data_IF_656452947828
#
_entry.id   IF_656452947828
#
_cell.length_a   1.000
_cell.length_b   1.000
_cell.length_c   1.000
_cell.angle_alpha   90.00
_cell.angle_beta   90.00
_cell.angle_gamma   90.00
#
_symmetry.space_group_name_H-M   'P 1'
#
loop_
_entity.id
_entity.type
_entity.pdbx_description
1 polymer ?
#
# COMPACT_ATOMS: atom_id res chain seq x y z
N UNK A 1 18.09 -18.84 -6.19
CA UNK A 1 17.10 -19.94 -5.46
C UNK A 1 16.18 -19.00 -5.50
N UNK A 2 14.95 -19.42 -6.63
CA UNK A 2 13.46 -19.17 -6.78
C UNK A 2 13.06 -19.92 -5.44
N UNK A 3 12.88 -19.32 -4.33
CA UNK A 3 11.37 -19.77 -3.53
C UNK A 3 10.22 -19.83 -3.78
N UNK A 4 9.95 -20.95 -4.55
CA UNK A 4 8.94 -21.56 -4.95
C UNK A 4 7.68 -21.31 -3.94
N UNK A 5 7.11 -20.16 -3.50
CA UNK A 5 6.23 -19.93 -2.38
C UNK A 5 5.38 -20.96 -3.17
N UNK A 6 4.78 -21.52 -2.19
CA UNK A 6 3.66 -22.85 -2.26
C UNK A 6 2.93 -21.73 -2.39
N UNK A 7 1.37 -22.05 -3.71
CA UNK A 7 0.35 -20.98 -4.10
C UNK A 7 -0.92 -21.20 -2.92
N UNK A 8 -0.73 -22.34 -1.58
CA UNK A 8 -1.94 -22.42 -1.16
C UNK A 8 -1.34 -21.38 0.42
N UNK A 9 -0.13 -21.10 0.90
CA UNK A 9 0.45 -20.42 2.03
C UNK A 9 0.40 -19.18 1.80
N UNK A 10 0.38 -18.50 0.20
CA UNK A 10 0.64 -16.76 0.01
C UNK A 10 -1.08 -16.07 0.01
N UNK A 11 -1.87 -16.94 -0.03
CA UNK A 11 -3.21 -16.47 0.59
C UNK A 11 -3.70 -16.52 1.79
N UNK A 12 -2.68 -17.13 2.69
CA UNK A 12 -3.10 -17.31 4.21
C UNK A 12 -2.51 -15.89 4.75
N UNK A 13 -0.81 -15.73 4.15
CA UNK A 13 -0.10 -14.88 4.65
C UNK A 13 -1.13 -13.38 4.36
N UNK A 14 -1.02 -13.33 3.21
CA UNK A 14 -2.01 -12.04 2.60
C UNK A 14 -2.90 -11.85 3.40
N UNK A 15 -4.06 -12.54 3.52
CA UNK A 15 -5.25 -12.24 4.65
C UNK A 15 -4.81 -11.84 5.91
N UNK A 16 -4.16 -12.51 6.19
CA UNK A 16 -3.28 -12.68 8.20
C UNK A 16 -2.58 -10.97 7.83
N UNK A 17 -1.79 -10.38 6.96
CA UNK A 17 -1.52 -9.06 6.73
C UNK A 17 -2.38 -7.79 7.13
N UNK A 18 -3.25 -8.01 5.70
CA UNK A 18 -4.44 -7.38 6.08
C UNK A 18 -5.60 -7.05 6.94
N UNK A 19 -5.86 -8.28 7.61
CA UNK A 19 -6.24 -8.30 8.93
C UNK A 19 -6.07 -7.26 10.14
N UNK A 20 -4.87 -7.81 10.14
CA UNK A 20 -3.63 -6.99 11.08
C UNK A 20 -4.02 -5.32 10.92
N UNK A 21 -3.74 -5.03 9.51
CA UNK A 21 -3.95 -3.74 8.85
C UNK A 21 -5.35 -2.79 9.05
N UNK A 22 -6.36 -3.68 9.48
CA UNK A 22 -7.48 -2.83 8.87
C UNK A 22 -8.21 -3.36 10.08
N UNK A 23 -9.63 -2.67 10.01
CA UNK A 23 -10.67 -3.21 11.38
C UNK A 23 -11.30 -3.82 10.68
N UNK A 24 -11.94 -4.65 11.41
CA UNK A 24 -13.80 -5.27 11.55
C UNK A 24 -14.74 -4.09 10.44
N UNK A 25 -14.93 -5.10 9.51
CA UNK A 25 -16.00 -4.27 8.57
C UNK A 25 -15.76 -2.82 7.87
N UNK A 26 -13.74 -2.96 7.03
CA UNK A 26 -13.60 -1.98 6.73
C UNK A 26 -13.53 -2.92 5.29
N UNK A 27 -14.35 -1.91 4.05
CA UNK A 27 -14.19 -1.99 2.66
C UNK A 27 -12.59 -2.64 2.42
N UNK A 28 -12.28 -3.20 1.45
CA UNK A 28 -10.80 -3.90 0.64
C UNK A 28 -11.26 -4.01 -0.75
N UNK A 29 -10.53 -3.13 -1.20
CA UNK A 29 -10.53 -2.78 -2.74
C UNK A 29 -9.53 -3.55 -3.04
N UNK A 30 -8.99 -4.85 -3.85
CA UNK A 30 -7.69 -5.32 -4.53
C UNK A 30 -7.90 -5.44 -5.94
N UNK A 31 -7.09 -5.70 -6.74
CA UNK A 31 -7.28 -6.72 -7.92
C UNK A 31 -7.97 -8.14 -7.89
N UNK A 32 -7.65 -8.71 -8.84
CA UNK A 32 -8.41 -10.10 -9.32
C UNK A 32 -7.39 -10.77 -8.93
N UNK A 33 -6.40 -10.64 -8.16
CA UNK A 33 -5.53 -11.91 -7.74
C UNK A 33 -6.01 -12.97 -6.90
N UNK A 34 -5.94 -13.80 -7.05
CA UNK A 34 -6.36 -14.69 -6.50
C UNK A 34 -5.98 -15.26 -4.64
N UNK A 35 -4.87 -14.92 -4.38
CA UNK A 35 -4.45 -14.38 -2.71
C UNK A 35 -5.69 -13.95 -2.41
N UNK A 36 -6.09 -12.70 -2.76
CA UNK A 36 -7.27 -12.08 -1.50
C UNK A 36 -8.60 -13.16 -1.58
N UNK A 37 -8.44 -14.35 -2.11
CA UNK A 37 -10.00 -15.00 -2.51
C UNK A 37 -11.08 -15.21 -0.64
N UNK A 38 -9.89 -14.53 0.37
CA UNK A 38 -10.18 -15.48 1.41
C UNK A 38 -10.48 -14.30 2.22
N UNK A 39 -10.41 -13.33 2.12
CA UNK A 39 -10.77 -11.65 2.72
C UNK A 39 -12.23 -11.97 2.73
N UNK A 40 -13.25 -12.43 1.98
CA UNK A 40 -14.70 -12.45 2.08
C UNK A 40 -15.44 -12.82 3.66
N UNK A 41 -13.99 -14.00 3.82
CA UNK A 41 -14.63 -15.11 5.09
C UNK A 41 -14.07 -14.43 6.22
N UNK A 42 -13.58 -12.75 6.55
CA UNK A 42 -12.30 -12.70 7.52
C UNK A 42 -13.50 -11.34 8.26
N UNK A 43 -14.49 -11.32 7.71
CA UNK A 43 -15.26 -10.00 8.42
C UNK A 43 -14.61 -8.66 7.86
N UNK A 44 -14.54 -8.94 6.49
CA UNK A 44 -14.22 -7.58 6.26
C UNK A 44 -15.24 -7.48 4.40
N UNK A 45 -15.36 -6.42 3.55
CA UNK A 45 -16.01 -6.61 3.01
C UNK A 45 -15.16 -6.03 1.85
N UNK A 46 -15.22 -7.43 0.85
CA UNK A 46 -13.95 -7.34 -0.24
C UNK A 46 -14.00 -6.89 -1.86
N UNK A 47 -14.18 -5.87 -2.15
CA UNK A 47 -14.29 -5.33 -3.76
C UNK A 47 -13.02 -5.47 -4.57
N UNK A 48 -13.60 -6.06 -5.75
CA UNK A 48 -12.09 -6.11 -6.47
C UNK A 48 -12.36 -5.22 -8.15
N UNK A 49 -11.20 -5.18 -8.43
CA UNK A 49 -11.31 -4.14 -9.84
C UNK A 49 -11.38 -5.41 -10.89
N UNK A 50 -11.62 -5.44 -12.10
CA UNK A 50 -10.46 -6.18 -12.92
C UNK A 50 -9.92 -5.15 -13.60
N UNK A 51 -7.95 -5.88 -14.18
CA UNK A 51 -6.93 -5.52 -14.61
C UNK A 51 -7.02 -6.45 -16.10
N UNK A 52 -7.41 -7.85 -15.95
CA UNK A 52 -7.81 -8.29 -17.07
C UNK A 52 -7.87 -7.82 -18.69
N UNK A 53 -6.75 -8.23 -19.94
CA UNK A 53 -7.26 -7.55 -20.78
C UNK A 53 -8.22 -8.11 -21.92
N UNK A 54 -9.10 -7.35 -22.27
CA UNK A 54 -10.50 -6.83 -22.95
C UNK A 54 -11.52 -6.62 -21.39
N UNK A 55 -11.47 -6.86 -20.95
CA UNK A 55 -12.21 -6.78 -19.64
C UNK A 55 -11.58 -5.58 -18.36
N UNK A 56 -10.84 -4.83 -18.39
CA UNK A 56 -10.28 -3.83 -17.88
C UNK A 56 -10.90 -2.87 -17.07
N UNK A 57 -11.65 -2.94 -15.79
CA UNK A 57 -12.26 -1.72 -15.02
C UNK A 57 -10.91 -1.29 -14.56
N UNK A 58 -10.42 0.09 -14.50
CA UNK A 58 -9.28 0.83 -13.64
C UNK A 58 -9.97 1.38 -12.14
N UNK A 59 -11.92 1.99 -12.15
CA UNK A 59 -12.30 2.28 -11.34
C UNK A 59 -13.58 2.15 -11.77
N UNK A 60 -14.60 1.74 -10.62
CA UNK A 60 -15.80 0.93 -10.48
C UNK A 60 -16.63 2.00 -9.75
N UNK A 61 -17.55 2.67 -9.90
CA UNK A 61 -19.10 3.50 -9.38
C UNK A 61 -19.91 2.31 -8.85
N UNK A 62 -20.07 1.72 -7.63
CA UNK A 62 -21.34 0.64 -7.19
C UNK A 62 -22.23 1.13 -6.97
N UNK A 63 -22.17 2.78 -6.17
CA UNK A 63 -23.56 3.29 -5.54
C UNK A 63 -24.26 4.38 -6.35
N UNK A 64 -23.49 4.36 -7.97
CA UNK A 64 -24.45 5.30 -9.03
C UNK A 64 -24.37 6.79 -8.73
N UNK A 65 -23.66 7.13 -7.72
CA UNK A 65 -23.50 8.83 -7.51
C UNK A 65 -22.55 9.27 -8.27
N UNK A 66 -21.90 8.78 -9.37
CA UNK A 66 -20.64 9.12 -10.23
C UNK A 66 -19.69 9.78 -9.76
N UNK A 67 -18.95 9.02 -8.55
CA UNK A 67 -18.09 8.89 -8.05
C UNK A 67 -17.38 7.17 -7.96
N UNK A 68 -16.01 6.97 -8.75
CA UNK A 68 -15.35 5.90 -8.89
C UNK A 68 -14.83 5.38 -7.86
N UNK A 69 -15.31 4.93 -6.64
CA UNK A 69 -14.93 5.19 -5.03
C UNK A 69 -13.92 3.11 -5.03
N UNK A 70 -14.25 2.46 -6.14
CA UNK A 70 -14.12 1.09 -6.08
C UNK A 70 -12.56 0.98 -7.34
N UNK A 71 -11.63 1.43 -6.74
CA UNK A 71 -10.44 1.32 -7.70
C UNK A 71 -8.91 0.96 -6.19
N UNK A 72 -8.03 0.41 -7.33
CA UNK A 72 -6.30 0.01 -7.05
C UNK A 72 -5.79 0.92 -7.30
N UNK A 73 -5.55 2.14 -7.72
CA UNK A 73 -4.99 3.15 -8.25
C UNK A 73 -4.17 4.15 -7.58
N UNK A 74 -4.49 3.72 -5.79
CA UNK A 74 -3.67 4.78 -4.92
C UNK A 74 -2.24 3.91 -4.20
N UNK A 75 -2.65 2.75 -4.25
CA UNK A 75 -1.73 1.48 -3.90
C UNK A 75 -0.64 1.18 -5.20
N UNK A 76 -1.51 1.07 -6.54
CA UNK A 76 0.08 1.56 -7.69
C UNK A 76 0.91 2.37 -7.75
N UNK A 77 -0.15 3.56 -7.42
CA UNK A 77 0.75 4.87 -7.26
C UNK A 77 2.09 4.62 -6.36
N UNK A 78 1.60 4.20 -5.24
CA UNK A 78 2.46 4.16 -3.88
C UNK A 78 3.77 3.04 -4.18
N UNK A 79 3.71 1.92 -4.91
CA UNK A 79 4.22 0.97 -5.61
C UNK A 79 5.45 1.64 -6.49
N UNK A 80 4.30 2.47 -7.53
CA UNK A 80 5.58 3.20 -8.58
C UNK A 80 6.70 4.10 -8.04
N UNK A 81 5.61 4.65 -6.51
CA UNK A 81 6.44 5.45 -6.01
C UNK A 81 8.19 5.03 -5.41
N UNK A 82 7.83 3.75 -4.53
CA UNK A 82 8.68 3.39 -3.98
C UNK A 82 9.46 2.72 -4.66
N UNK A 83 9.20 2.12 -6.10
CA UNK A 83 9.93 1.61 -7.05
C UNK A 83 11.13 2.75 -7.12
N UNK A 84 10.61 3.88 -7.61
CA UNK A 84 11.39 5.13 -8.15
C UNK A 84 12.10 5.47 -7.09
N UNK A 85 12.20 5.49 -6.14
CA UNK A 85 12.96 6.09 -4.92
C UNK A 85 13.75 4.85 -4.44
N UNK A 86 13.87 3.80 -4.37
CA UNK A 86 14.41 2.43 -4.10
C UNK A 86 15.75 2.22 -5.50
N UNK A 87 15.06 2.85 -7.17
CA UNK A 87 16.41 2.49 -7.93
C UNK A 87 17.77 3.35 -8.03
N UNK A 88 17.44 4.55 -7.27
CA UNK A 88 18.98 4.92 -7.83
C UNK A 88 20.70 4.88 -6.96
N UNK A 89 19.72 3.39 -5.81
CA UNK A 89 20.27 3.08 -4.81
C UNK A 89 20.96 1.72 -5.97
N UNK A 90 20.52 1.31 -7.26
CA UNK A 90 20.81 0.39 -7.76
C UNK A 90 20.80 -1.46 -7.20
N UNK A 91 20.26 -1.07 -5.94
CA UNK A 91 20.03 -2.57 -5.57
C UNK A 91 20.32 -2.28 -3.59
N UNK A 92 19.24 -2.50 -2.82
CA UNK A 92 18.96 -2.79 -1.71
C UNK A 92 19.47 -3.70 -1.08
N UNK A 93 20.61 -3.97 0.29
CA UNK A 93 20.57 -5.39 0.42
C UNK A 93 19.30 -5.38 1.57
N UNK A 94 18.92 -6.66 1.79
CA UNK A 94 17.35 -7.16 2.12
C UNK A 94 17.46 -6.53 3.77
N UNK A 95 18.55 -6.97 4.72
CA UNK A 95 18.75 -6.39 5.86
C UNK A 95 18.27 -4.97 6.10
N UNK A 96 18.37 -3.98 5.21
CA UNK A 96 18.56 -2.27 5.11
C UNK A 96 17.11 -1.97 4.96
N UNK A 97 16.34 -3.36 3.77
CA UNK A 97 15.42 -2.63 3.17
C UNK A 97 14.01 -2.10 3.78
N UNK A 98 13.69 -2.52 5.32
CA UNK A 98 13.20 -1.83 6.06
C UNK A 98 13.04 -0.39 6.53
N UNK A 99 14.31 -0.15 6.64
CA UNK A 99 14.89 1.40 6.75
C UNK A 99 14.74 2.14 5.59
N UNK A 100 14.57 1.94 4.39
CA UNK A 100 14.38 2.47 2.97
C UNK A 100 12.58 2.71 2.85
N UNK A 101 12.28 1.54 2.90
CA UNK A 101 10.71 1.80 2.95
C UNK A 101 10.26 2.80 4.32
N UNK A 102 10.61 2.80 5.54
CA UNK A 102 10.26 3.62 6.83
C UNK A 102 10.61 4.89 6.18
N UNK A 103 11.70 5.33 5.56
CA UNK A 103 11.67 6.83 5.06
C UNK A 103 10.91 6.74 3.77
N UNK A 104 11.00 6.06 3.14
CA UNK A 104 9.68 6.10 2.09
C UNK A 104 8.57 6.68 2.31
N UNK A 105 7.84 5.80 3.19
CA UNK A 105 6.87 6.28 3.98
C UNK A 105 7.16 6.87 4.96
N UNK A 106 7.64 7.38 5.61
CA UNK A 106 7.58 8.79 6.12
C UNK A 106 7.56 9.90 5.60
N UNK A 107 8.24 9.94 4.43
CA UNK A 107 8.28 11.02 3.01
C UNK A 107 6.63 11.48 2.42
N UNK A 108 6.01 10.00 2.15
CA UNK A 108 5.26 9.81 1.62
C UNK A 108 3.85 10.63 2.49
N UNK A 109 3.81 10.52 3.83
CA UNK A 109 2.41 10.85 4.96
C UNK A 109 2.57 12.33 5.14
N UNK A 110 3.92 12.87 4.55
CA UNK A 110 4.47 14.43 5.02
C UNK A 110 3.38 14.89 4.13
N UNK A 111 2.16 15.55 4.87
CA UNK A 111 1.30 16.80 4.20
C UNK A 111 1.82 17.87 4.09
N UNK A 112 2.73 18.32 5.22
CA UNK A 112 3.32 19.74 5.33
C UNK A 112 4.29 19.72 5.55
N UNK A 113 5.59 20.35 4.96
CA UNK A 113 6.83 20.85 5.59
C UNK A 113 6.40 22.26 6.53
N UNK A 114 6.89 22.18 7.54
CA UNK A 114 6.61 23.82 8.60
C UNK A 114 8.19 23.80 8.89
N UNK A 115 8.20 25.26 8.80
CA UNK A 115 9.51 25.71 9.88
C UNK A 115 9.69 25.23 10.83
N UNK A 116 8.67 24.58 11.80
CA UNK A 116 9.07 23.81 13.07
C UNK A 116 9.43 22.66 12.55
N UNK A 117 9.08 22.24 11.89
CA UNK A 117 9.27 20.56 11.37
C UNK A 117 10.85 20.45 10.63
N UNK A 118 11.18 21.64 9.95
CA UNK A 118 12.56 21.67 9.73
C UNK A 118 13.71 22.01 10.72
N UNK A 119 13.38 23.08 11.56
CA UNK A 119 13.60 22.83 12.95
C UNK A 119 14.13 21.65 13.32
N UNK A 120 13.33 20.86 13.91
CA UNK A 120 13.24 19.31 14.37
C UNK A 120 14.41 18.43 13.60
N UNK A 121 13.64 18.48 12.14
CA UNK A 121 14.70 17.94 11.39
C UNK A 121 16.37 17.96 11.63
N UNK A 122 17.15 19.44 11.36
CA UNK A 122 18.37 20.12 11.69
C UNK A 122 18.90 19.57 13.28
N UNK A 123 17.84 19.43 14.00
CA UNK A 123 18.24 19.59 15.23
C UNK A 123 18.24 20.17 16.14
N UNK A 124 17.75 21.65 15.77
CA UNK A 124 17.15 22.91 16.22
C UNK A 124 16.37 22.75 17.37
N UNK A 125 16.69 22.66 18.70
CA UNK A 125 15.83 22.42 19.64
C UNK A 125 15.51 23.45 20.53
N UNK A 126 16.13 24.59 20.49
CA UNK A 126 16.38 25.90 21.05
C UNK A 126 14.75 26.74 20.65
N UNK A 127 14.02 26.62 21.81
CA UNK A 127 13.04 27.62 21.21
C UNK A 127 13.65 29.22 22.12
N UNK A 128 13.49 30.26 21.16
CA UNK A 128 14.09 31.30 21.61
C UNK A 128 12.68 31.89 21.77
N UNK A 129 12.78 32.51 23.55
CA UNK A 129 11.63 32.58 24.14
C UNK A 129 11.42 34.35 23.66
#
# INVERSE_FOLDING_TARGET
MLCIINNSILPFIVTRIVLKATQPGATINTDEWGAYNNLDKADRLHVTVCHTPGNRVWARDDDGDSIREVHVNTSEGFWTELRNFLRPFRGVNKVYLQQYVAIHEWAHNIKKCTMEFLRILCGVTQFAS
#
